data_IF_044981423009
#
_entry.id   IF_044981423009
#
_cell.length_a   1.000
_cell.length_b   1.000
_cell.length_c   1.000
_cell.angle_alpha   90.00
_cell.angle_beta   90.00
_cell.angle_gamma   90.00
#
_symmetry.space_group_name_H-M   'P 1'
#
loop_
_entity.id
_entity.type
_entity.pdbx_description
1 polymer ?
#
# COMPACT_ATOMS: atom_id res chain seq x y z
N UNK A 1 10.42 -11.19 18.87
CA UNK A 1 9.29 -10.46 18.06
C UNK A 1 9.79 -11.03 16.33
N UNK A 2 8.23 -10.90 15.99
CA UNK A 2 8.34 -11.75 14.24
C UNK A 2 8.69 -10.30 13.69
N UNK A 3 9.75 -11.08 12.48
CA UNK A 3 10.51 -10.18 11.36
C UNK A 3 9.08 -9.97 10.82
N UNK A 4 9.82 -8.74 9.64
CA UNK A 4 8.38 -8.07 9.20
C UNK A 4 8.93 -7.64 7.56
N UNK A 5 8.34 -8.50 6.60
CA UNK A 5 8.12 -8.10 5.03
C UNK A 5 6.92 -7.33 4.55
N UNK A 6 7.14 -5.66 3.97
CA UNK A 6 6.69 -5.02 3.56
C UNK A 6 6.36 -4.45 2.15
N UNK A 7 5.25 -5.35 1.52
CA UNK A 7 5.23 -5.38 -0.20
C UNK A 7 4.45 -4.00 -0.17
N UNK A 8 4.57 -2.71 -1.06
CA UNK A 8 3.97 -1.53 -0.97
C UNK A 8 4.18 -1.14 -2.89
N UNK A 9 3.57 -0.52 -3.43
CA UNK A 9 3.35 -0.03 -4.57
C UNK A 9 2.00 -0.04 -5.63
N UNK A 10 1.95 0.37 -6.64
CA UNK A 10 1.05 0.91 -7.22
C UNK A 10 -0.11 -0.23 -7.50
N UNK A 11 -1.19 -0.64 -7.23
CA UNK A 11 -1.67 -1.60 -8.52
C UNK A 11 -1.81 -2.28 -9.71
N UNK A 12 -1.19 -3.71 -9.65
CA UNK A 12 -0.74 -3.99 -11.32
C UNK A 12 0.99 -3.82 -10.77
N UNK A 13 2.06 -3.56 -9.73
CA UNK A 13 3.36 -3.46 -9.87
C UNK A 13 3.85 -4.85 -9.64
N UNK A 14 2.91 -5.96 -9.54
CA UNK A 14 3.65 -7.26 -9.11
C UNK A 14 3.54 -7.67 -7.93
N UNK A 15 3.17 -6.71 -6.93
CA UNK A 15 3.06 -7.10 -5.20
C UNK A 15 2.85 -8.68 -4.74
N UNK A 16 1.15 -8.51 -5.22
CA UNK A 16 0.96 -9.94 -5.09
C UNK A 16 1.42 -11.48 -5.34
N UNK A 17 2.08 -11.43 -6.42
CA UNK A 17 2.43 -12.50 -7.13
C UNK A 17 4.13 -12.86 -6.38
N UNK A 18 5.23 -11.56 -6.34
CA UNK A 18 6.27 -11.57 -6.01
C UNK A 18 5.82 -12.13 -3.75
N UNK A 19 4.90 -11.29 -3.10
CA UNK A 19 5.04 -11.74 -1.51
C UNK A 19 4.58 -13.50 -1.83
N UNK A 20 3.65 -14.09 -2.99
CA UNK A 20 3.02 -15.43 -2.64
C UNK A 20 4.38 -16.17 -3.18
N UNK A 21 5.55 -15.74 -3.97
CA UNK A 21 6.61 -16.03 -4.35
C UNK A 21 7.82 -15.95 -2.80
N UNK A 22 7.59 -14.86 -2.23
CA UNK A 22 8.54 -14.78 -0.92
C UNK A 22 7.63 -15.64 0.01
N UNK A 23 6.17 -15.66 0.03
CA UNK A 23 5.72 -16.97 1.31
C UNK A 23 6.24 -18.73 0.94
N UNK A 24 5.83 -18.56 -0.49
CA UNK A 24 6.61 -20.21 -1.02
C UNK A 24 7.96 -20.34 -0.31
N UNK A 25 8.74 -19.50 -0.81
CA UNK A 25 10.27 -19.66 -0.32
C UNK A 25 10.64 -19.96 0.74
N UNK A 26 10.02 -18.76 2.01
CA UNK A 26 9.82 -19.11 3.24
C UNK A 26 9.56 -20.29 4.13
N UNK A 27 8.33 -20.51 3.33
CA UNK A 27 8.11 -22.30 3.63
C UNK A 27 8.52 -23.59 3.50
N UNK A 28 9.48 -23.14 2.21
CA UNK A 28 10.46 -24.22 1.72
C UNK A 28 11.03 -24.24 2.84
N UNK A 29 11.52 -23.00 3.29
CA UNK A 29 12.98 -23.21 4.59
C UNK A 29 12.51 -23.43 5.98
N UNK A 30 10.95 -23.67 6.07
CA UNK A 30 10.75 -24.06 7.38
C UNK A 30 10.16 -22.75 7.91
N UNK A 31 10.10 -21.31 7.64
CA UNK A 31 9.28 -20.53 8.79
C UNK A 31 7.75 -20.38 8.27
N UNK A 32 7.61 -20.12 9.60
CA UNK A 32 5.93 -19.62 9.97
C UNK A 32 5.66 -18.44 9.62
N UNK A 33 5.04 -17.95 8.07
CA UNK A 33 4.40 -16.86 7.99
C UNK A 33 3.22 -16.33 8.50
N UNK A 34 2.77 -15.04 8.94
CA UNK A 34 1.71 -15.11 9.06
C UNK A 34 1.36 -13.74 7.76
N UNK A 35 -0.03 -13.84 6.87
CA UNK A 35 -0.08 -12.70 6.35
C UNK A 35 -1.14 -11.61 6.55
N UNK A 36 -0.49 -10.29 6.38
CA UNK A 36 -1.83 -9.18 6.64
C UNK A 36 -2.01 -7.93 6.14
N UNK A 37 -3.07 -8.05 5.62
CA UNK A 37 -3.75 -6.94 4.32
C UNK A 37 -4.32 -6.02 5.58
N UNK A 38 -4.08 -4.44 4.63
CA UNK A 38 -4.21 -3.42 5.84
C UNK A 38 -4.23 -2.17 4.84
N UNK A 39 -5.45 -2.12 3.65
CA UNK A 39 -5.44 -1.26 3.45
C UNK A 39 -7.28 -0.14 3.59
N UNK A 40 -6.33 0.73 3.74
CA UNK A 40 -7.34 2.14 4.41
C UNK A 40 -8.47 1.81 4.93
N UNK A 41 -8.71 0.89 6.10
CA UNK A 41 -9.44 0.09 6.77
C UNK A 41 -11.00 1.82 7.27
N UNK A 42 -11.89 1.42 7.12
CA UNK A 42 -13.52 2.33 7.37
C UNK A 42 -13.65 1.66 8.75
N UNK A 43 -13.86 2.07 9.58
CA UNK A 43 -14.18 1.81 10.89
C UNK A 43 -14.88 3.57 11.65
N UNK A 44 -14.08 3.90 11.92
CA UNK A 44 -14.62 5.48 12.34
C UNK A 44 -15.00 6.07 11.16
N UNK A 45 -13.74 6.21 9.94
CA UNK A 45 -14.28 7.07 8.63
C UNK A 45 -15.85 6.43 8.04
N UNK A 46 -16.16 5.47 8.18
CA UNK A 46 -17.80 5.22 7.72
C UNK A 46 -18.63 6.11 7.60
N UNK A 47 -19.14 7.06 8.72
CA UNK A 47 -19.85 7.79 8.16
C UNK A 47 -19.55 9.13 7.36
N UNK A 48 -18.77 9.82 7.51
CA UNK A 48 -17.80 10.41 6.62
C UNK A 48 -17.78 9.74 5.00
N UNK A 49 -17.50 8.75 4.99
CA UNK A 49 -17.93 8.00 3.42
C UNK A 49 -18.83 7.76 2.83
N UNK A 50 -20.03 7.63 4.10
CA UNK A 50 -21.59 7.97 3.67
C UNK A 50 -21.87 9.37 3.01
N UNK A 51 -21.44 10.10 3.97
CA UNK A 51 -21.94 11.30 3.37
C UNK A 51 -21.01 11.80 2.04
N UNK A 52 -19.83 11.57 2.31
CA UNK A 52 -18.91 11.63 0.56
C UNK A 52 -19.46 11.06 -0.61
N UNK A 53 -20.68 9.98 -0.50
CA UNK A 53 -21.45 9.40 -1.21
C UNK A 53 -22.55 10.07 -1.58
N UNK A 54 -23.53 10.78 -0.42
CA UNK A 54 -24.62 11.40 -0.94
C UNK A 54 -24.13 12.35 -1.46
N UNK A 55 -23.53 13.43 -1.01
CA UNK A 55 -22.74 14.61 -1.83
C UNK A 55 -22.19 14.79 -3.28
N UNK A 56 -21.97 13.44 -3.81
CA UNK A 56 -21.62 13.26 -5.21
C UNK A 56 -20.14 13.38 -5.14
N UNK A 57 -18.74 13.36 -3.72
CA UNK A 57 -17.70 12.89 -3.90
C UNK A 57 -16.92 11.95 -3.91
N UNK A 58 -18.28 10.86 -3.62
CA UNK A 58 -17.32 9.37 -3.80
C UNK A 58 -18.49 9.11 -5.23
N UNK A 59 -17.72 8.61 -6.39
CA UNK A 59 -18.74 8.29 -7.80
C UNK A 59 -18.23 6.91 -7.95
N UNK A 60 -18.05 5.79 -7.83
CA UNK A 60 -18.36 4.61 -9.15
C UNK A 60 -19.13 4.51 -10.57
N UNK A 61 -17.68 4.16 -11.07
CA UNK A 61 -18.19 3.71 -12.82
C UNK A 61 -18.06 2.37 -12.68
N UNK A 62 -18.30 1.86 -13.90
CA UNK A 62 -18.33 0.45 -14.56
C UNK A 62 -17.96 0.73 -16.13
N UNK A 63 -16.78 -0.04 -16.55
CA UNK A 63 -16.43 0.36 -17.77
C UNK A 63 -16.23 -1.20 -17.97
N UNK A 64 -16.32 -1.80 -19.07
CA UNK A 64 -16.30 -2.98 -19.61
C UNK A 64 -16.34 -4.05 -18.99
N UNK A 65 -17.33 -3.72 -17.69
CA UNK A 65 -17.79 -4.99 -16.31
C UNK A 65 -16.94 -4.31 -15.57
N UNK A 66 -15.64 -4.05 -15.37
CA UNK A 66 -15.12 -2.83 -14.31
C UNK A 66 -15.62 -2.13 -13.65
N UNK A 67 -15.45 -2.21 -12.07
CA UNK A 67 -15.68 -1.21 -11.20
C UNK A 67 -14.75 -0.58 -10.87
N UNK A 68 -14.65 0.73 -10.85
CA UNK A 68 -13.84 1.61 -10.47
C UNK A 68 -14.39 3.48 -9.95
N UNK A 69 -13.87 3.31 -8.36
CA UNK A 69 -14.66 4.43 -7.65
C UNK A 69 -13.21 5.61 -7.80
N UNK A 70 -13.82 6.42 -8.24
CA UNK A 70 -13.42 7.84 -8.29
C UNK A 70 -13.52 8.95 -7.04
N UNK A 71 -12.86 9.53 -5.68
CA UNK A 71 -12.87 10.05 -4.77
C UNK A 71 -12.44 11.38 -4.98
N UNK A 72 -13.07 12.29 -5.30
CA UNK A 72 -13.44 14.30 -5.79
C UNK A 72 -12.75 14.42 -4.14
N UNK A 73 -12.02 14.06 -2.88
CA UNK A 73 -11.82 14.34 -1.68
C UNK A 73 -11.65 16.40 -1.66
N UNK A 74 -10.59 16.58 -2.17
CA UNK A 74 -9.86 17.57 -2.63
C UNK A 74 -10.99 18.86 -2.78
N UNK A 75 -12.50 18.74 -3.46
CA UNK A 75 -13.64 19.36 -3.67
C UNK A 75 -14.20 20.19 -2.26
N UNK A 76 -14.00 19.04 -1.01
CA UNK A 76 -14.56 19.85 0.39
C UNK A 76 -13.52 19.96 1.32
N UNK A 77 -13.25 21.04 1.47
CA UNK A 77 -11.96 21.24 2.54
C UNK A 77 -12.70 20.64 4.18
N UNK A 78 -13.81 20.44 4.42
CA UNK A 78 -13.88 19.52 5.62
C UNK A 78 -13.61 17.80 5.81
N UNK A 79 -13.94 16.99 4.22
CA UNK A 79 -13.64 16.21 3.81
C UNK A 79 -11.81 15.91 3.75
N UNK A 80 -11.49 17.09 3.01
CA UNK A 80 -9.83 17.08 2.95
C UNK A 80 -9.10 16.83 4.25
N UNK A 81 -9.79 17.83 5.02
CA UNK A 81 -9.07 17.93 6.67
C UNK A 81 -9.31 16.55 7.34
N UNK A 82 -10.64 16.50 7.46
CA UNK A 82 -11.06 14.95 8.28
C UNK A 82 -10.69 14.06 7.91
N UNK A 83 -10.81 13.71 6.88
CA UNK A 83 -10.14 12.26 6.23
C UNK A 83 -9.53 11.60 6.40
N UNK A 84 -7.91 12.30 6.84
CA UNK A 84 -6.58 11.51 6.60
C UNK A 84 -6.40 11.37 8.25
N UNK A 85 -7.26 12.14 9.14
CA UNK A 85 -7.23 11.96 10.26
C UNK A 85 -7.80 11.04 10.67
N UNK A 86 -9.10 10.53 10.18
CA UNK A 86 -9.94 10.06 10.34
C UNK A 86 -9.20 8.59 9.98
N UNK A 87 -8.46 8.47 8.94
CA UNK A 87 -8.06 7.17 7.81
C UNK A 87 -6.54 6.87 9.08
N UNK A 88 -6.18 7.81 9.82
CA UNK A 88 -5.05 7.41 10.63
C UNK A 88 -5.62 6.49 12.37
N UNK A 89 -6.72 7.35 12.59
CA UNK A 89 -7.10 6.52 13.58
C UNK A 89 -7.79 5.04 13.54
N UNK A 90 -8.12 4.99 12.44
CA UNK A 90 -8.82 3.64 11.64
C UNK A 90 -8.02 2.51 11.68
N UNK A 91 -6.77 3.31 10.69
CA UNK A 91 -5.51 2.32 10.78
C UNK A 91 -5.03 2.00 12.23
N UNK A 92 -4.63 2.75 13.05
CA UNK A 92 -4.41 2.67 14.28
C UNK A 92 -5.11 1.55 14.94
N UNK A 93 -6.33 1.10 14.99
CA UNK A 93 -7.12 0.36 15.39
C UNK A 93 -7.20 -0.99 14.62
N UNK A 94 -7.16 -0.87 13.26
CA UNK A 94 -7.08 -1.87 12.42
C UNK A 94 -5.68 -2.92 12.85
N UNK A 95 -5.03 -1.84 12.71
CA UNK A 95 -3.11 -2.50 13.07
C UNK A 95 -3.15 -3.22 14.58
N UNK A 96 -3.74 -2.34 15.65
CA UNK A 96 -3.76 -3.17 16.92
C UNK A 96 -4.59 -4.12 16.64
N UNK A 97 -5.64 -4.56 15.62
CA UNK A 97 -6.45 -5.53 16.34
C UNK A 97 -6.03 -6.73 15.18
N UNK A 98 -5.14 -6.50 14.49
CA UNK A 98 -4.35 -7.62 13.94
C UNK A 98 -3.39 -8.11 14.16
N UNK A 99 -2.35 -7.13 14.99
CA UNK A 99 -1.42 -7.61 15.56
C UNK A 99 -1.34 -8.28 16.56
N UNK A 100 -2.71 -7.80 17.49
CA UNK A 100 -2.92 -9.02 18.73
C UNK A 100 -3.36 -10.47 18.26
N UNK A 101 -3.42 -10.47 17.06
CA UNK A 101 -3.92 -11.92 16.56
C UNK A 101 -2.95 -12.77 15.89
N UNK A 102 -1.85 -12.11 16.22
CA UNK A 102 -0.79 -12.82 15.61
C UNK A 102 0.03 -13.64 16.79
N UNK A 103 -0.13 -15.00 16.04
CA UNK A 103 0.19 -15.93 17.44
C UNK A 103 1.96 -16.80 16.37
N UNK A 104 2.73 -17.13 17.20
CA UNK A 104 3.65 -18.10 16.76
C UNK A 104 4.23 -17.58 15.30
N UNK A 105 3.82 -16.70 14.47
CA UNK A 105 4.50 -16.44 13.61
C UNK A 105 5.86 -15.92 13.85
N UNK A 106 7.13 -16.46 12.69
CA UNK A 106 8.71 -15.84 12.59
C UNK A 106 8.41 -14.96 12.03
N UNK A 107 7.83 -14.72 10.32
CA UNK A 107 7.76 -13.76 9.59
C UNK A 107 6.29 -13.29 9.62
N UNK A 108 6.02 -11.99 9.80
CA UNK A 108 4.92 -11.04 9.14
C UNK A 108 4.68 -10.44 7.79
N UNK A 109 3.75 -11.38 6.65
CA UNK A 109 3.97 -10.81 5.07
C UNK A 109 3.06 -9.70 5.33
N UNK A 110 3.38 -7.84 5.23
CA UNK A 110 2.73 -6.78 5.46
C UNK A 110 2.09 -6.99 3.46
N UNK A 111 0.69 -6.68 3.12
CA UNK A 111 0.55 -6.09 1.66
C UNK A 111 -0.50 -4.96 1.51
N UNK A 112 0.19 -3.82 1.62
CA UNK A 112 -0.68 -2.59 1.54
C UNK A 112 -0.88 -2.08 2.40
N UNK A 113 0.11 -1.51 3.15
CA UNK A 113 0.29 -0.90 4.68
C UNK A 113 0.32 0.23 4.68
N UNK A 114 1.36 1.31 5.49
CA UNK A 114 1.22 2.61 5.91
C UNK A 114 1.65 3.15 4.83
N UNK A 115 2.28 2.45 3.98
CA UNK A 115 2.56 3.80 2.33
C UNK A 115 1.08 3.75 1.78
N UNK A 116 0.65 3.13 1.27
CA UNK A 116 -0.09 2.51 1.08
C UNK A 116 -1.50 3.12 0.94
N UNK A 117 -1.73 3.47 2.12
CA UNK A 117 -2.44 3.76 2.29
C UNK A 117 -2.18 6.04 2.54
N UNK A 118 -0.81 6.62 2.98
CA UNK A 118 -0.68 7.61 2.56
C UNK A 118 -0.89 7.96 1.30
N UNK A 119 -0.27 7.10 -0.12
CA UNK A 119 -0.48 7.44 -1.20
C UNK A 119 -1.85 7.44 -1.66
N UNK A 120 -3.02 6.79 -0.87
CA UNK A 120 -4.08 6.68 -1.37
C UNK A 120 -4.93 8.40 -0.70
N UNK A 121 -4.16 8.39 0.35
CA UNK A 121 -4.42 9.90 1.19
C UNK A 121 -4.34 11.13 0.28
N UNK A 122 -2.92 10.81 -0.34
CA UNK A 122 -2.51 12.02 -0.82
C UNK A 122 -2.93 12.65 -2.48
N UNK A 123 -3.50 11.11 -2.80
CA UNK A 123 -4.14 11.11 -4.23
C UNK A 123 -5.78 11.79 -3.90
N UNK A 124 -6.38 10.95 -2.79
CA UNK A 124 -7.79 10.95 -2.76
C UNK A 124 -8.04 12.82 -2.47
N UNK A 125 -7.15 13.52 -1.78
CA UNK A 125 -7.09 14.73 -0.95
C UNK A 125 -6.52 15.54 -1.97
N UNK A 126 -5.82 15.33 -2.71
CA UNK A 126 -4.94 15.97 -3.43
C UNK A 126 -3.97 17.00 -2.22
N UNK A 127 -3.21 16.76 -0.95
CA UNK A 127 -2.40 16.97 -0.16
C UNK A 127 -0.92 16.25 -0.66
N UNK A 128 -0.29 16.44 -1.59
CA UNK A 128 0.80 15.72 -2.06
C UNK A 128 1.69 16.60 -1.12
N UNK A 129 2.11 16.97 0.16
CA UNK A 129 2.60 17.67 1.21
C UNK A 129 2.22 16.66 2.35
N UNK A 130 1.25 15.39 2.24
CA UNK A 130 0.79 15.33 3.49
C UNK A 130 1.70 13.84 4.46
N UNK A 131 3.00 13.88 3.91
CA UNK A 131 3.92 13.56 4.51
C UNK A 131 4.65 14.42 5.31
N UNK A 132 4.82 15.96 5.30
CA UNK A 132 5.09 16.94 5.78
C UNK A 132 4.47 17.13 7.27
N UNK A 133 2.80 16.71 6.98
CA UNK A 133 2.15 16.91 7.77
C UNK A 133 2.56 16.33 9.44
N UNK A 134 2.03 16.33 10.68
CA UNK A 134 1.63 15.53 11.59
C UNK A 134 1.33 14.14 11.23
N UNK A 135 -0.65 13.87 10.60
CA UNK A 135 -0.78 13.02 10.30
C UNK A 135 0.32 12.19 9.28
N UNK A 136 0.75 12.83 8.43
CA UNK A 136 1.29 11.93 7.50
C UNK A 136 2.91 10.70 8.13
N UNK A 137 3.28 12.02 8.94
CA UNK A 137 4.77 11.79 9.72
C UNK A 137 4.51 10.65 10.86
N UNK A 138 2.35 11.21 11.40
CA UNK A 138 2.47 9.29 12.48
C UNK A 138 1.67 8.45 11.48
N UNK A 139 1.44 8.42 10.18
CA UNK A 139 1.34 7.17 9.37
C UNK A 139 2.90 6.70 8.92
N UNK A 140 3.48 7.50 8.59
CA UNK A 140 4.73 6.89 8.35
C UNK A 140 5.32 6.40 9.39
N UNK A 141 5.54 6.90 10.82
CA UNK A 141 6.11 6.23 12.36
C UNK A 141 5.47 5.16 12.58
N UNK A 142 4.19 4.25 11.63
CA UNK A 142 3.79 2.71 11.79
C UNK A 142 4.33 1.90 11.30
N UNK A 143 5.00 2.21 9.67
CA UNK A 143 6.45 1.56 9.53
C UNK A 143 7.14 0.93 10.32
N UNK A 144 6.98 -0.51 10.55
CA UNK A 144 7.53 -0.91 11.41
C UNK A 144 9.33 -0.87 11.68
N UNK A 145 9.78 -0.73 12.50
CA UNK A 145 11.34 -0.65 12.96
C UNK A 145 12.02 -1.72 12.58
N UNK A 146 12.94 -1.60 12.02
CA UNK A 146 14.17 -2.73 11.51
C UNK A 146 13.00 -4.25 10.71
N UNK A 147 12.43 -3.41 9.51
CA UNK A 147 11.29 -4.24 8.42
C UNK A 147 11.74 -3.75 7.18
N UNK A 148 11.70 -5.01 6.24
CA UNK A 148 12.75 -5.23 4.76
C UNK A 148 10.65 -4.51 3.87
N UNK A 149 11.47 -3.42 3.61
CA UNK A 149 10.42 -2.71 2.74
C UNK A 149 10.48 -2.67 0.89
N UNK A 150 10.04 -3.65 0.52
CA UNK A 150 9.93 -4.08 -1.35
C UNK A 150 9.17 -3.09 -1.71
N UNK A 151 9.30 -2.08 -2.09
CA UNK A 151 8.79 -0.86 -2.92
C UNK A 151 8.54 -1.11 -4.29
N UNK A 152 7.44 -2.11 -4.81
CA UNK A 152 7.18 -2.54 -6.76
C UNK A 152 6.91 -1.11 -7.22
N UNK A 153 7.89 -1.46 -8.12
CA UNK A 153 7.57 -0.09 -9.47
C UNK A 153 7.49 -0.66 -10.48
N UNK A 154 6.69 0.05 -11.73
CA UNK A 154 6.94 -0.44 -13.01
C UNK A 154 5.85 0.72 -13.94
N UNK A 155 6.17 0.62 -15.15
CA UNK A 155 6.20 1.72 -16.19
C UNK A 155 4.67 1.20 -16.12
N UNK A 156 3.24 2.55 -16.51
CA UNK A 156 2.53 2.61 -16.77
C UNK A 156 1.40 1.68 -17.35
N UNK A 157 2.28 1.73 -18.55
CA UNK A 157 1.89 1.00 -19.61
C UNK A 157 2.17 -0.73 -19.46
N UNK A 158 3.44 -0.96 -18.92
CA UNK A 158 3.49 -2.40 -18.44
C UNK A 158 1.98 -2.98 -17.81
N UNK A 159 1.61 -1.89 -16.57
CA UNK A 159 0.86 -2.11 -15.64
C UNK A 159 -0.61 -2.67 -15.91
N UNK A 160 -1.12 -1.32 -17.07
CA UNK A 160 -2.26 -1.58 -17.57
C UNK A 160 -2.38 -2.89 -18.65
N UNK A 161 -1.00 -3.26 -19.30
CA UNK A 161 -1.15 -4.60 -20.28
C UNK A 161 -1.59 -6.21 -18.83
N UNK A 162 -0.65 -5.80 -17.95
CA UNK A 162 -0.79 -6.77 -17.38
C UNK A 162 -2.05 -7.05 -16.10
N UNK A 163 -2.58 -5.62 -15.97
CA UNK A 163 -3.80 -5.94 -15.43
C UNK A 163 -4.96 -4.63 -15.89
N UNK A 164 -6.06 -5.50 -16.68
CA UNK A 164 -6.92 -4.26 -17.69
C UNK A 164 -7.33 -3.52 -16.56
N UNK A 165 -7.95 -4.18 -15.07
CA UNK A 165 -8.90 -3.30 -14.79
C UNK A 165 -8.22 -2.16 -14.15
N UNK A 166 -6.99 -1.79 -14.55
CA UNK A 166 -6.26 -0.86 -14.17
C UNK A 166 -6.31 0.67 -15.24
N UNK A 167 -6.58 -0.19 -16.19
CA UNK A 167 -6.61 0.83 -17.95
C UNK A 167 -7.77 2.16 -17.58
N UNK A 168 -9.26 1.71 -16.34
CA UNK A 168 -9.28 3.17 -16.47
C UNK A 168 -8.85 3.94 -14.97
N UNK A 169 -8.19 3.35 -14.32
CA UNK A 169 -7.29 3.77 -13.39
C UNK A 169 -6.61 5.29 -13.88
N UNK A 170 -7.08 6.51 -13.38
CA UNK A 170 -6.36 7.96 -14.27
C UNK A 170 -6.00 8.45 -13.49
N UNK A 171 -5.47 7.82 -11.67
CA UNK A 171 -4.71 8.13 -10.67
C UNK A 171 -3.65 6.95 -10.71
N UNK A 172 -3.32 6.46 -11.72
CA UNK A 172 -2.28 5.02 -11.86
C UNK A 172 -0.98 6.15 -11.58
N UNK A 173 -0.60 6.74 -12.98
CA UNK A 173 0.64 7.59 -13.07
C UNK A 173 0.73 8.41 -11.82
N UNK A 174 -0.17 9.62 -10.88
CA UNK A 174 -0.12 10.11 -10.11
C UNK A 174 0.48 9.00 -8.46
N UNK A 175 -0.37 7.98 -8.85
CA UNK A 175 0.22 7.40 -7.67
C UNK A 175 1.77 6.28 -7.56
N UNK A 176 1.72 6.53 -9.02
CA UNK A 176 3.80 6.10 -8.99
C UNK A 176 4.37 6.86 -9.30
N UNK A 177 4.53 8.11 -9.56
CA UNK A 177 5.09 9.45 -9.09
C UNK A 177 5.02 9.32 -7.02
N UNK A 178 4.11 9.51 -6.56
CA UNK A 178 4.15 9.76 -5.36
C UNK A 178 4.68 8.56 -4.75
N UNK A 179 4.56 7.19 -4.79
CA UNK A 179 5.09 6.32 -4.78
C UNK A 179 6.93 6.17 -4.39
N UNK A 180 7.24 6.99 -6.01
CA UNK A 180 8.77 7.47 -6.01
C UNK A 180 9.29 8.34 -5.57
N UNK A 181 8.07 9.62 -5.21
CA UNK A 181 9.11 10.66 -4.27
C UNK A 181 9.24 10.34 -2.84
N UNK A 182 7.99 9.13 -2.28
CA UNK A 182 7.97 8.84 -1.17
C UNK A 182 9.00 8.11 -0.41
N UNK A 183 9.03 6.86 -1.33
CA UNK A 183 10.70 5.70 -1.19
C UNK A 183 11.36 6.45 -1.06
N UNK A 184 11.91 7.69 -1.64
CA UNK A 184 13.12 8.24 -2.34
C UNK A 184 13.11 8.92 -1.11
N UNK A 185 12.32 9.63 -0.47
CA UNK A 185 12.39 10.66 0.73
C UNK A 185 12.47 9.12 1.95
N UNK A 186 12.66 8.21 2.13
CA UNK A 186 12.41 7.32 3.24
C UNK A 186 14.29 6.58 2.52
N UNK A 187 14.47 7.11 1.85
CA UNK A 187 15.75 6.15 1.49
C UNK A 187 15.44 4.51 1.20
N UNK A 188 14.33 4.07 0.87
CA UNK A 188 13.65 3.07 0.44
C UNK A 188 14.20 2.80 -1.05
N UNK A 189 14.84 1.80 -2.12
CA UNK A 189 15.15 1.36 -3.28
C UNK A 189 14.09 1.02 -3.73
N UNK A 190 13.53 1.46 -5.03
CA UNK A 190 12.38 0.96 -5.45
C UNK A 190 13.02 -0.48 -5.99
N UNK A 191 12.01 -1.52 -6.72
CA UNK A 191 12.30 -2.91 -7.58
C UNK A 191 11.50 -2.17 -8.34
N UNK A 192 12.29 -2.54 -9.56
CA UNK A 192 11.99 -1.97 -11.06
C UNK A 192 11.16 -3.42 -11.93
N UNK A 193 10.20 -3.69 -11.83
CA UNK A 193 9.86 -4.98 -12.28
C UNK A 193 9.16 -4.65 -13.61
N UNK A 194 9.77 -4.16 -14.26
CA UNK A 194 9.59 -3.99 -16.04
C UNK A 194 10.49 -5.03 -16.99
N UNK A 195 11.23 -5.83 -16.04
CA UNK A 195 11.85 -6.78 -16.66
C UNK A 195 11.39 -8.17 -16.50
N UNK A 196 12.14 -9.24 -16.80
CA UNK A 196 12.00 -10.65 -16.66
C UNK A 196 11.18 -11.05 -15.34
N UNK A 197 10.02 -12.17 -14.99
CA UNK A 197 9.64 -12.11 -13.52
C UNK A 197 11.05 -12.30 -12.79
N UNK A 198 11.85 -13.56 -13.55
CA UNK A 198 12.87 -14.12 -13.29
C UNK A 198 14.14 -13.12 -12.45
N UNK A 199 14.38 -12.07 -13.25
CA UNK A 199 15.26 -10.93 -13.04
C UNK A 199 14.76 -10.27 -11.47
N UNK A 200 13.68 -10.12 -11.67
CA UNK A 200 13.03 -9.14 -10.31
C UNK A 200 12.96 -9.94 -8.98
N UNK A 201 12.34 -11.46 -9.44
CA UNK A 201 12.57 -12.16 -8.46
C UNK A 201 14.02 -12.73 -7.82
N UNK A 202 15.02 -12.79 -8.42
CA UNK A 202 16.27 -12.75 -7.65
C UNK A 202 16.89 -11.47 -6.54
N UNK A 203 16.52 -10.35 -7.46
CA UNK A 203 16.70 -9.09 -6.87
C UNK A 203 16.02 -9.18 -4.81
N UNK A 204 14.42 -9.51 -5.38
CA UNK A 204 13.53 -9.61 -4.12
C UNK A 204 13.73 -10.64 -3.27
N UNK A 205 14.17 -11.77 -3.73
CA UNK A 205 15.28 -13.26 -2.53
C UNK A 205 16.37 -12.44 -2.30
N UNK A 206 17.25 -12.14 -3.24
CA UNK A 206 18.45 -11.28 -2.60
C UNK A 206 17.80 -10.73 -1.28
N UNK A 207 17.55 -9.61 -1.23
CA UNK A 207 17.04 -8.93 -0.11
C UNK A 207 16.62 -9.58 1.11
N UNK A 208 15.53 -10.28 0.52
CA UNK A 208 14.98 -11.03 1.59
C UNK A 208 16.17 -12.01 2.37
N UNK A 209 17.06 -12.35 1.51
CA UNK A 209 18.21 -13.06 2.04
C UNK A 209 19.05 -12.21 3.49
N UNK A 210 19.45 -11.19 3.06
CA UNK A 210 20.01 -10.32 3.55
C UNK A 210 19.23 -9.75 4.61
N UNK A 211 18.08 -9.71 4.48
CA UNK A 211 17.13 -9.68 5.64
C UNK A 211 17.28 -10.09 6.54
N UNK A 212 16.99 -11.69 6.54
CA UNK A 212 17.22 -12.41 7.37
C UNK A 212 17.99 -12.97 7.75
N UNK A 213 19.20 -12.55 7.54
CA UNK A 213 20.55 -13.13 8.05
C UNK A 213 20.96 -11.82 9.33
N UNK A 214 20.53 -10.53 8.97
CA UNK A 214 21.10 -9.38 10.37
C UNK A 214 19.74 -9.65 11.15
#
# INVERSE_FOLDING_TARGET
MAKMIYFCGADGSGKSTFLREIEHELHLRGYKTQYLWIRSPKILSKPLMLYCHLVGLTKYHVIDGIKFGNHAFEKSPLVRAMFPVLQLIDFKIRWALMISKVRDAEILLLDRFALDTMIDLMVSTKRFDLDNTWVGKSILKMLPQDSLILCFDAMAGNIRKRKPDTMYDTNLELKLKLYRQVCALLGIKAIINDHGFNETRDEVVGRMNVYLEN
#
